data_IF_418616725628
#
_entry.id   IF_418616725628
#
_cell.length_a   1.000
_cell.length_b   1.000
_cell.length_c   1.000
_cell.angle_alpha   90.00
_cell.angle_beta   90.00
_cell.angle_gamma   90.00
#
_symmetry.space_group_name_H-M   'P 1'
#
loop_
_entity.id
_entity.type
_entity.pdbx_description
1 polymer ?
#
# COMPACT_ATOMS: atom_id res chain seq x y z
N UNK A 1 52.70 12.48 -40.01
CA UNK A 1 50.93 12.78 -40.22
C UNK A 1 51.01 12.48 -38.77
N UNK A 2 51.10 13.60 -38.08
CA UNK A 2 50.06 14.85 -38.16
C UNK A 2 48.40 14.79 -37.86
N UNK A 3 48.04 14.56 -36.53
CA UNK A 3 46.66 14.97 -36.31
C UNK A 3 46.61 15.47 -34.63
N UNK A 4 46.53 16.74 -34.64
CA UNK A 4 46.20 17.26 -33.21
C UNK A 4 44.82 16.96 -32.54
N UNK A 5 44.72 16.55 -31.50
CA UNK A 5 43.45 16.81 -30.63
C UNK A 5 43.42 17.77 -29.98
N UNK A 6 43.10 18.95 -29.80
CA UNK A 6 43.11 19.93 -29.05
C UNK A 6 42.61 19.39 -27.65
N UNK A 7 42.85 20.17 -26.17
CA UNK A 7 42.63 19.87 -25.43
C UNK A 7 40.59 21.01 -24.97
N UNK A 8 39.60 20.28 -25.14
CA UNK A 8 38.93 20.91 -24.89
C UNK A 8 38.62 21.54 -23.26
N UNK A 9 38.47 22.33 -22.64
CA UNK A 9 38.47 23.11 -21.15
C UNK A 9 36.73 22.84 -21.02
N UNK A 10 37.13 21.26 -20.16
CA UNK A 10 35.36 21.51 -19.54
C UNK A 10 35.62 22.55 -18.53
N UNK A 11 34.63 23.59 -19.00
CA UNK A 11 33.82 24.44 -17.56
C UNK A 11 32.25 23.73 -17.05
N UNK A 12 32.97 23.60 -15.76
CA UNK A 12 31.88 23.05 -14.84
C UNK A 12 30.92 24.54 -15.52
N UNK A 13 29.71 24.21 -15.80
CA UNK A 13 28.41 25.09 -15.27
C UNK A 13 27.37 24.38 -14.18
N UNK A 14 28.21 25.25 -13.28
CA UNK A 14 27.12 25.35 -12.21
C UNK A 14 25.88 25.28 -12.20
N UNK A 15 24.86 24.53 -12.53
CA UNK A 15 23.34 25.11 -12.74
C UNK A 15 22.77 25.08 -11.57
N UNK A 16 22.97 25.80 -10.81
CA UNK A 16 21.95 26.29 -9.83
C UNK A 16 20.71 26.68 -10.04
N UNK A 17 19.19 25.89 -10.49
CA UNK A 17 18.17 25.76 -10.40
C UNK A 17 17.20 25.45 -9.48
N UNK A 18 17.66 26.72 -8.37
CA UNK A 18 16.57 26.88 -7.45
C UNK A 18 15.25 27.36 -7.79
N UNK A 19 14.83 26.59 -8.43
CA UNK A 19 12.98 27.04 -8.35
C UNK A 19 12.50 25.87 -7.55
N UNK A 20 12.31 26.98 -6.60
CA UNK A 20 11.29 26.36 -5.15
C UNK A 20 9.93 26.06 -6.25
N UNK A 21 9.34 25.03 -6.22
CA UNK A 21 8.26 24.62 -6.42
C UNK A 21 7.26 25.26 -5.44
N UNK A 22 6.75 25.53 -6.22
CA UNK A 22 5.37 26.45 -5.21
C UNK A 22 4.34 25.56 -4.91
N UNK A 23 4.66 25.95 -3.56
CA UNK A 23 3.52 24.70 -2.59
C UNK A 23 2.02 25.00 -3.02
N UNK A 24 1.81 23.03 -3.87
CA UNK A 24 0.07 23.17 -4.24
C UNK A 24 -0.72 23.62 -3.38
N UNK A 25 -0.75 23.87 -2.41
CA UNK A 25 -1.62 24.98 -1.56
C UNK A 25 -1.22 26.50 -1.07
N UNK A 26 -1.03 27.35 -2.29
CA UNK A 26 -1.20 28.93 -2.01
C UNK A 26 -1.51 29.33 -0.75
N UNK A 27 -2.85 28.61 -0.23
CA UNK A 27 -3.05 29.44 0.97
C UNK A 27 -3.82 28.09 1.79
N UNK A 28 -2.84 28.12 2.57
CA UNK A 28 -3.02 27.18 3.64
C UNK A 28 -4.22 27.66 4.44
N UNK A 29 -3.91 29.08 4.76
CA UNK A 29 -5.20 30.12 5.81
C UNK A 29 -6.28 29.28 5.04
N UNK A 30 -6.65 29.47 4.40
CA UNK A 30 -7.98 29.24 4.02
C UNK A 30 -8.65 27.79 4.15
N UNK A 31 -7.87 26.96 4.30
CA UNK A 31 -8.65 25.99 4.60
C UNK A 31 -8.58 25.65 5.60
N UNK A 32 -7.92 26.51 7.19
CA UNK A 32 -8.11 26.42 8.65
C UNK A 32 -9.32 26.89 8.67
N UNK A 33 -10.07 27.64 7.94
CA UNK A 33 -11.78 28.17 8.18
C UNK A 33 -12.23 26.68 7.51
N UNK A 34 -12.21 25.99 6.85
CA UNK A 34 -13.38 25.15 5.90
C UNK A 34 -13.72 23.86 7.81
N UNK A 35 -14.88 23.88 8.07
CA UNK A 35 -15.32 22.86 8.93
C UNK A 35 -14.97 21.55 7.95
N UNK A 36 -15.15 21.35 6.75
CA UNK A 36 -14.42 20.25 5.96
C UNK A 36 -13.19 19.45 6.90
N UNK A 37 -11.94 20.49 6.48
CA UNK A 37 -10.94 20.28 6.80
C UNK A 37 -10.63 19.54 8.06
N UNK A 38 -11.76 20.02 8.99
CA UNK A 38 -11.66 20.32 10.26
C UNK A 38 -11.92 18.91 10.78
N UNK A 39 -12.97 18.39 9.88
CA UNK A 39 -13.50 16.95 9.73
C UNK A 39 -12.61 15.70 9.20
N UNK A 40 -11.78 15.96 7.98
CA UNK A 40 -11.05 15.70 7.54
C UNK A 40 -9.38 15.22 8.40
N UNK A 41 -9.31 16.41 9.40
CA UNK A 41 -8.41 16.12 10.64
C UNK A 41 -8.92 15.39 11.86
N UNK A 42 -10.28 15.64 12.06
CA UNK A 42 -10.15 14.70 13.40
C UNK A 42 -10.38 12.85 12.66
N UNK A 43 -10.61 12.96 11.22
CA UNK A 43 -10.84 11.64 10.73
C UNK A 43 -9.55 11.15 10.90
N UNK A 44 -8.20 11.50 9.82
CA UNK A 44 -7.26 11.47 10.22
C UNK A 44 -6.64 10.75 11.85
N UNK A 45 -6.50 11.80 12.77
CA UNK A 45 -6.78 11.74 14.12
C UNK A 45 -7.08 10.52 14.68
N UNK A 46 -9.06 10.22 14.70
CA UNK A 46 -8.59 9.06 14.85
C UNK A 46 -8.32 7.89 13.94
N UNK A 47 -8.10 7.67 13.10
CA UNK A 47 -7.77 6.51 11.97
C UNK A 47 -6.24 6.24 12.82
N UNK A 48 -5.11 7.47 13.02
CA UNK A 48 -3.85 7.27 14.23
C UNK A 48 -4.09 6.55 15.66
N UNK A 49 -4.94 7.04 15.79
CA UNK A 49 -5.36 6.53 17.95
C UNK A 49 -6.07 5.47 17.46
N UNK A 50 -7.09 4.98 16.87
CA UNK A 50 -7.86 3.86 16.78
C UNK A 50 -7.74 2.97 15.53
N UNK A 51 -7.33 3.36 14.55
CA UNK A 51 -7.64 2.98 13.51
C UNK A 51 -5.52 2.09 13.09
N UNK A 52 -5.15 1.84 14.24
CA UNK A 52 -3.56 1.07 13.94
C UNK A 52 -3.60 -0.67 14.60
N UNK A 53 -3.10 -1.10 13.95
CA UNK A 53 -2.96 -2.55 14.91
C UNK A 53 -2.23 -2.56 16.56
N UNK A 54 -3.47 -3.14 16.99
CA UNK A 54 -3.23 -3.93 18.47
C UNK A 54 -3.40 -5.00 18.85
N UNK A 55 -3.44 -5.85 17.74
CA UNK A 55 -4.91 -7.24 18.27
C UNK A 55 -3.61 -8.07 18.06
N UNK A 56 -2.32 -8.28 17.33
CA UNK A 56 -2.00 -9.48 17.24
C UNK A 56 -0.93 -9.80 18.56
N UNK A 57 1.07 -10.81 18.30
CA UNK A 57 1.80 -10.62 19.06
C UNK A 57 2.47 -9.68 18.36
N UNK A 58 2.55 -9.17 17.56
CA UNK A 58 2.86 -7.58 16.84
C UNK A 58 1.90 -6.91 16.72
N UNK A 59 2.09 -5.84 17.23
CA UNK A 59 1.54 -4.36 17.22
C UNK A 59 2.42 -4.07 16.33
N UNK A 60 1.85 -3.40 15.27
CA UNK A 60 2.52 -2.98 13.89
C UNK A 60 2.31 -1.35 13.83
N UNK A 61 2.76 -0.80 13.05
CA UNK A 61 2.45 0.76 12.78
C UNK A 61 0.91 0.61 10.99
N UNK A 62 0.53 -0.65 11.20
CA UNK A 62 -0.46 -1.44 9.90
C UNK A 62 -1.61 -0.72 10.39
N UNK A 63 -2.19 -0.13 9.28
CA UNK A 63 -3.75 0.45 9.58
C UNK A 63 -4.58 -0.68 9.30
N UNK A 64 -5.97 -0.95 10.21
CA UNK A 64 -6.80 -2.30 9.88
C UNK A 64 -7.63 -1.56 8.86
N UNK A 65 -8.08 -2.62 8.19
CA UNK A 65 -9.13 -2.35 6.73
C UNK A 65 -10.66 -1.83 7.73
N UNK A 66 -10.66 -2.70 8.90
CA UNK A 66 -12.57 -2.10 9.58
C UNK A 66 -12.41 -2.16 10.60
N UNK A 67 -13.14 -0.98 11.01
CA UNK A 67 -13.33 -0.58 12.16
C UNK A 67 -14.86 -0.52 13.16
N UNK A 68 -15.23 -1.38 13.91
CA UNK A 68 -16.86 -1.55 14.42
C UNK A 68 -16.70 -0.33 14.82
N UNK A 69 -17.88 0.48 14.67
CA UNK A 69 -18.50 1.40 14.98
C UNK A 69 -20.06 1.37 16.42
N UNK A 70 -19.75 1.94 17.41
CA UNK A 70 -19.17 3.32 18.28
C UNK A 70 -17.54 2.89 18.64
N UNK A 71 -17.33 1.80 18.89
CA UNK A 71 -16.22 1.62 19.85
C UNK A 71 -15.12 1.82 18.93
N UNK A 72 -14.70 2.01 17.54
CA UNK A 72 -13.28 2.02 16.50
C UNK A 72 -12.23 0.91 16.70
N UNK A 73 -12.99 -0.53 17.16
CA UNK A 73 -11.89 -1.72 17.23
C UNK A 73 -12.00 -2.53 16.07
N UNK A 74 -11.46 -2.80 15.76
CA UNK A 74 -11.06 -3.91 14.17
C UNK A 74 -11.66 -5.21 15.12
N UNK A 75 -12.52 -6.04 14.29
CA UNK A 75 -13.04 -6.88 14.93
C UNK A 75 -11.73 -8.55 15.23
N UNK A 76 -11.82 -9.14 15.92
CA UNK A 76 -11.11 -9.71 16.70
C UNK A 76 -11.24 -11.02 16.05
N UNK A 77 -12.27 -11.59 14.93
CA UNK A 77 -12.78 -12.88 14.37
C UNK A 77 -13.38 -12.40 13.01
N UNK A 78 -13.34 -13.34 12.26
CA UNK A 78 -14.12 -13.36 10.59
C UNK A 78 -15.53 -13.88 11.55
N UNK A 79 -16.61 -13.56 10.71
CA UNK A 79 -18.05 -13.62 11.56
C UNK A 79 -19.01 -13.72 10.34
N UNK A 80 -19.98 -14.65 10.34
CA UNK A 80 -20.92 -14.78 9.08
C UNK A 80 -21.50 -12.85 9.01
N UNK A 81 -21.73 -11.97 9.80
CA UNK A 81 -22.14 -10.91 9.20
C UNK A 81 -20.89 -10.14 8.72
N UNK A 82 -19.68 -9.96 9.06
CA UNK A 82 -18.72 -9.49 8.38
C UNK A 82 -18.10 -9.97 7.07
N UNK A 83 -18.41 -11.15 6.76
CA UNK A 83 -18.34 -12.55 5.63
C UNK A 83 -19.50 -11.53 4.76
N UNK A 84 -20.82 -11.41 5.39
CA UNK A 84 -22.13 -10.98 4.45
C UNK A 84 -21.84 -9.26 3.65
N UNK A 85 -21.55 -8.67 5.21
CA UNK A 85 -20.95 -7.03 4.51
C UNK A 85 -19.71 -6.90 3.25
N UNK A 86 -18.89 -7.70 3.44
CA UNK A 86 -17.76 -7.36 2.59
C UNK A 86 -18.12 -8.45 1.69
N UNK A 87 -18.68 -9.34 1.37
CA UNK A 87 -19.27 -9.74 0.20
C UNK A 87 -20.06 -8.84 -0.74
N UNK A 88 -20.94 -7.91 -0.27
CA UNK A 88 -21.41 -7.10 -0.78
C UNK A 88 -21.23 -5.86 -1.51
N UNK A 89 -19.91 -5.67 -0.97
CA UNK A 89 -19.24 -4.19 -1.28
C UNK A 89 -17.62 -4.53 -1.82
N UNK A 90 -16.88 -5.68 -1.52
CA UNK A 90 -15.88 -6.19 -2.06
C UNK A 90 -16.12 -7.40 -2.72
N UNK A 91 -14.78 -7.93 -3.57
CA UNK A 91 -14.91 -8.58 -4.44
C UNK A 91 -14.48 -10.34 -3.71
N UNK A 92 -13.90 -9.93 -2.63
CA UNK A 92 -12.99 -10.68 -1.70
C UNK A 92 -13.68 -11.19 -0.64
N UNK A 93 -13.21 -12.75 0.08
CA UNK A 93 -13.77 -12.84 1.45
C UNK A 93 -13.29 -11.77 2.42
N UNK A 94 -14.03 -11.88 3.42
CA UNK A 94 -13.74 -11.33 4.77
C UNK A 94 -12.36 -10.66 5.34
N UNK A 95 -12.57 -9.17 4.77
CA UNK A 95 -11.01 -8.72 5.21
C UNK A 95 -11.46 -8.32 7.10
N UNK A 96 -11.98 -8.58 7.74
CA UNK A 96 -12.26 -8.34 9.02
C UNK A 96 -11.29 -7.98 9.72
N UNK A 97 -10.35 -8.61 9.82
CA UNK A 97 -8.87 -8.71 11.02
C UNK A 97 -7.81 -8.48 10.28
N UNK A 98 -7.85 -7.75 8.79
CA UNK A 98 -6.64 -7.41 8.07
C UNK A 98 -6.33 -6.18 8.05
N UNK A 99 -5.10 -5.89 7.28
CA UNK A 99 -4.50 -5.01 7.00
C UNK A 99 -4.31 -5.10 5.46
N UNK A 100 -4.71 -4.10 4.43
CA UNK A 100 -4.62 -4.06 2.93
C UNK A 100 -4.26 -2.83 2.37
N UNK A 101 -3.17 -2.37 2.62
CA UNK A 101 -2.90 -0.85 1.82
C UNK A 101 -3.24 -0.42 0.61
N UNK A 102 -3.65 -1.54 -0.26
CA UNK A 102 -4.55 -1.40 -1.51
C UNK A 102 -5.66 -0.53 -1.41
N UNK A 103 -6.37 -0.75 -0.16
CA UNK A 103 -7.65 0.02 0.15
C UNK A 103 -7.36 0.92 1.43
N UNK A 104 -5.84 1.26 0.71
CA UNK A 104 -5.73 2.25 2.50
C UNK A 104 -5.19 3.43 1.47
N UNK A 105 -5.40 3.27 0.16
CA UNK A 105 -4.74 4.74 -0.43
C UNK A 105 -5.03 6.08 -0.51
N UNK A 106 -5.97 5.95 -0.01
CA UNK A 106 -6.94 7.43 0.50
C UNK A 106 -6.80 8.25 1.55
N UNK A 107 -6.66 6.93 2.51
CA UNK A 107 -6.15 7.41 3.97
C UNK A 107 -4.47 7.69 3.52
N UNK A 108 -3.34 7.25 3.08
CA UNK A 108 -2.36 7.33 3.13
C UNK A 108 -2.23 8.78 2.05
N UNK A 109 -3.30 9.15 1.18
CA UNK A 109 -3.27 10.22 0.25
C UNK A 109 -3.49 11.65 1.40
N UNK A 110 -4.69 11.17 2.26
CA UNK A 110 -4.96 12.19 3.26
C UNK A 110 -4.12 12.45 4.13
N UNK A 111 -2.93 11.40 4.68
CA UNK A 111 -2.41 11.70 5.67
C UNK A 111 -1.08 12.95 5.19
N UNK A 112 -0.55 12.48 3.82
CA UNK A 112 1.09 12.93 3.44
C UNK A 112 0.10 14.69 3.05
N UNK A 113 -1.23 14.97 2.85
CA UNK A 113 -1.56 16.23 2.56
C UNK A 113 -1.67 16.62 3.34
N UNK A 114 -2.65 16.28 4.64
CA UNK A 114 -2.53 16.87 6.06
C UNK A 114 -1.32 17.31 6.70
N UNK A 115 -0.40 16.50 6.76
CA UNK A 115 1.26 16.91 6.93
C UNK A 115 1.45 18.55 6.28
N UNK A 116 1.53 18.17 5.32
CA UNK A 116 1.92 19.62 4.16
C UNK A 116 1.19 20.69 4.69
N UNK A 117 -0.34 20.45 4.57
CA UNK A 117 -1.59 22.15 5.09
C UNK A 117 -1.35 22.21 6.74
N UNK A 118 -0.95 21.06 7.15
CA UNK A 118 -0.75 21.79 8.83
C UNK A 118 0.56 22.01 9.35
N UNK A 119 1.73 21.06 8.60
CA UNK A 119 3.18 21.25 8.87
C UNK A 119 3.21 20.83 9.83
N UNK A 120 2.34 19.65 10.39
CA UNK A 120 2.60 18.59 11.44
C UNK A 120 2.94 17.32 11.10
N UNK A 121 4.19 17.06 10.88
CA UNK A 121 5.04 15.70 10.50
C UNK A 121 4.27 14.21 10.87
N UNK A 122 4.16 14.52 11.90
CA UNK A 122 3.15 13.39 12.80
C UNK A 122 2.39 12.20 11.23
N UNK A 123 1.24 13.03 10.62
CA UNK A 123 0.96 11.81 9.56
C UNK A 123 1.47 11.72 8.22
N UNK A 124 2.48 12.68 7.92
CA UNK A 124 3.56 11.94 6.90
C UNK A 124 4.47 10.56 7.63
N UNK A 125 4.59 10.93 8.72
CA UNK A 125 5.30 9.62 9.57
C UNK A 125 4.63 8.60 9.68
N UNK A 126 3.40 8.61 9.91
CA UNK A 126 2.29 7.55 10.13
C UNK A 126 2.39 6.68 8.84
N UNK A 127 1.96 7.86 7.77
CA UNK A 127 2.02 6.98 6.91
C UNK A 127 3.23 5.83 6.21
N UNK A 128 4.35 6.93 6.54
CA UNK A 128 5.51 5.81 6.42
C UNK A 128 5.63 4.70 6.74
N UNK A 129 5.58 5.43 8.12
CA UNK A 129 5.44 3.77 8.69
C UNK A 129 4.97 2.46 8.58
N UNK A 130 3.65 2.61 8.44
CA UNK A 130 2.73 1.94 7.50
C UNK A 130 2.75 1.07 6.86
N UNK A 131 3.47 2.10 5.50
CA UNK A 131 3.73 1.36 4.07
C UNK A 131 5.14 0.29 4.36
N UNK A 132 6.33 1.15 4.90
CA UNK A 132 7.53 0.71 5.15
C UNK A 132 7.50 -0.69 5.80
N UNK A 133 6.47 -0.84 7.21
CA UNK A 133 6.08 -1.86 7.65
C UNK A 133 5.70 -3.09 6.89
N UNK A 134 4.72 -2.44 5.83
CA UNK A 134 4.12 -3.98 5.50
C UNK A 134 4.47 -4.25 4.21
N UNK A 135 5.26 -3.54 3.38
CA UNK A 135 6.42 -3.74 2.33
C UNK A 135 7.55 -4.93 3.45
N UNK A 136 8.41 -4.49 4.60
CA UNK A 136 9.30 -5.35 4.81
C UNK A 136 8.46 -7.01 5.62
N UNK A 137 7.28 -6.72 5.82
CA UNK A 137 6.92 -7.85 6.69
C UNK A 137 5.62 -8.76 5.74
N UNK A 138 4.71 -8.33 5.04
CA UNK A 138 4.24 -9.14 4.58
C UNK A 138 4.24 -9.28 3.04
N UNK A 139 5.71 -9.04 2.65
CA UNK A 139 6.16 -9.38 1.38
C UNK A 139 6.96 -10.84 1.04
N UNK A 140 6.38 -11.71 0.04
CA UNK A 140 6.34 -12.94 0.13
C UNK A 140 8.18 -12.89 -0.14
N UNK A 141 9.05 -14.13 0.68
CA UNK A 141 10.47 -14.36 -0.09
C UNK A 141 10.57 -14.67 -0.70
N UNK A 142 9.30 -15.80 -1.64
CA UNK A 142 9.61 -16.44 -2.85
C UNK A 142 9.47 -15.84 -4.03
N UNK A 143 8.84 -14.26 -4.09
CA UNK A 143 8.38 -14.10 -5.03
C UNK A 143 8.13 -12.15 -5.37
N UNK A 144 8.33 -11.82 -3.73
CA UNK A 144 8.08 -10.36 -3.51
C UNK A 144 7.19 -9.72 -3.47
N UNK A 145 6.30 -10.47 -4.24
CA UNK A 145 4.42 -9.95 -3.91
C UNK A 145 4.29 -9.67 -2.65
N UNK A 146 3.63 -8.93 -2.68
CA UNK A 146 2.84 -8.41 -1.31
C UNK A 146 1.59 -8.64 -1.12
N UNK A 147 1.25 -9.42 0.15
CA UNK A 147 -0.21 -10.25 0.58
C UNK A 147 -1.30 -9.07 1.17
N UNK A 148 -1.43 -8.20 -0.64
CA UNK A 148 -2.57 -7.14 -0.46
C UNK A 148 -3.24 -7.70 -1.86
N UNK A 149 -4.04 -6.30 -2.23
CA UNK A 149 -5.16 -6.32 -3.30
C UNK A 149 -6.00 -6.70 -3.19
N UNK A 150 -6.47 -7.72 -4.33
CA UNK A 150 -7.88 -8.23 -3.90
C UNK A 150 -8.25 -9.82 -4.10
N UNK A 151 -7.81 -10.30 -3.39
CA UNK A 151 -7.73 -11.74 -3.27
C UNK A 151 -6.94 -12.61 -1.88
N UNK A 152 -5.72 -11.33 -1.31
CA UNK A 152 -5.15 -11.54 -0.46
C UNK A 152 -5.28 -10.61 0.65
N UNK A 153 -4.87 -10.58 1.84
CA UNK A 153 -4.32 -9.16 3.00
C UNK A 153 -3.53 -10.32 3.54
N UNK A 154 -3.21 -9.64 4.96
CA UNK A 154 -2.62 -9.60 6.02
C UNK A 154 -3.28 -9.55 7.52
N UNK A 155 -3.56 -10.50 7.61
CA UNK A 155 -3.93 -10.98 9.20
C UNK A 155 -3.31 -10.06 10.20
N UNK A 156 -4.27 -9.12 11.09
CA UNK A 156 -2.90 -8.83 11.90
C UNK A 156 -3.53 -9.27 13.57
N UNK A 157 -4.19 -10.81 13.69
CA UNK A 157 -4.34 -11.27 14.67
C UNK A 157 -3.19 -12.43 14.65
N UNK A 158 -2.67 -13.18 13.54
CA UNK A 158 -2.08 -14.33 13.28
C UNK A 158 -0.67 -13.81 12.44
N UNK A 159 -0.79 -12.79 11.93
CA UNK A 159 0.35 -12.12 11.09
C UNK A 159 0.75 -12.77 10.14
N UNK A 160 -0.01 -13.28 9.20
CA UNK A 160 0.25 -14.01 7.99
C UNK A 160 -0.65 -13.79 6.72
N UNK A 161 -0.53 -14.39 5.98
CA UNK A 161 -1.59 -14.27 5.00
C UNK A 161 -2.69 -14.70 4.82
N UNK A 162 -3.70 -13.77 4.68
CA UNK A 162 -5.32 -13.93 5.07
C UNK A 162 -5.69 -14.04 3.78
N UNK A 163 -7.39 -13.76 3.75
CA UNK A 163 -8.43 -14.57 2.84
C UNK A 163 -8.53 -15.20 2.18
N UNK A 164 -9.86 -15.61 1.63
CA UNK A 164 -9.68 -17.32 0.96
C UNK A 164 -11.36 -17.83 1.20
N UNK A 165 -11.43 -18.63 0.54
CA UNK A 165 -13.14 -19.42 0.07
C UNK A 165 -13.16 -20.23 0.60
N UNK A 166 -14.32 -20.77 1.06
CA UNK A 166 -15.13 -21.96 1.32
C UNK A 166 -14.61 -22.85 -0.13
N UNK A 167 -14.10 -24.12 -0.05
CA UNK A 167 -13.99 -25.03 -1.20
C UNK A 167 -15.58 -25.49 -1.28
N UNK A 168 -15.70 -25.90 -2.20
CA UNK A 168 -17.30 -27.00 -2.68
C UNK A 168 -17.48 -28.32 -1.64
N UNK A 169 -16.35 -28.46 -0.93
CA UNK A 169 -16.24 -29.88 0.16
C UNK A 169 -16.45 -28.96 1.61
N UNK A 170 -16.62 -27.67 1.51
CA UNK A 170 -17.23 -27.00 2.93
C UNK A 170 -15.70 -26.46 3.58
N UNK A 171 -14.44 -26.91 3.18
CA UNK A 171 -13.59 -26.38 3.81
C UNK A 171 -12.93 -25.43 3.60
N UNK A 172 -12.91 -24.16 4.39
CA UNK A 172 -11.93 -22.90 4.22
C UNK A 172 -10.49 -23.17 3.95
N UNK A 173 -10.09 -22.58 2.69
CA UNK A 173 -9.05 -22.72 2.24
C UNK A 173 -8.52 -20.94 2.22
N UNK A 174 -6.81 -20.86 2.35
CA UNK A 174 -6.60 -19.56 2.21
C UNK A 174 -6.59 -19.38 1.15
N UNK A 175 -6.44 -18.00 0.51
CA UNK A 175 -6.10 -17.68 -1.48
C UNK A 175 -4.69 -17.56 -1.31
N UNK A 176 -4.00 -18.14 -2.49
CA UNK A 176 -2.89 -17.85 -2.88
C UNK A 176 -3.14 -17.05 -3.87
N UNK A 177 -3.79 -16.75 -4.35
CA UNK A 177 -4.15 -15.56 -5.45
C UNK A 177 -3.57 -13.87 -5.13
N UNK A 178 -2.61 -13.41 -5.75
CA UNK A 178 -2.27 -12.15 -5.87
C UNK A 178 -2.76 -11.75 -7.23
N UNK A 179 -3.16 -10.35 -6.54
CA UNK A 179 -3.92 -9.50 -7.46
C UNK A 179 -3.87 -8.14 -7.35
N UNK A 180 -2.73 -7.49 -8.03
CA UNK A 180 -2.18 -6.03 -7.74
C UNK A 180 -3.69 -5.17 -8.75
N UNK A 181 -4.19 -4.88 -7.75
CA UNK A 181 -6.06 -4.17 -7.84
C UNK A 181 -5.63 -2.73 -8.31
N UNK A 182 -5.36 -1.92 -9.12
CA UNK A 182 -4.98 -0.94 -9.50
C UNK A 182 -3.74 -0.43 -9.05
N UNK A 183 -4.20 1.23 -9.11
CA UNK A 183 -2.20 1.89 -9.31
C UNK A 183 -2.26 2.05 -7.86
N UNK A 184 -1.16 1.68 -7.54
CA UNK A 184 -0.11 2.35 -6.16
C UNK A 184 -0.44 3.57 -5.90
N UNK A 185 -0.65 4.39 -5.32
CA UNK A 185 -0.34 6.27 -5.89
C UNK A 185 0.86 6.43 -5.11
N UNK A 186 1.69 5.53 -4.20
CA UNK A 186 2.74 6.00 -3.16
C UNK A 186 4.19 5.89 -3.56
N UNK A 187 4.20 5.52 -5.00
CA UNK A 187 5.41 4.71 -5.54
C UNK A 187 6.84 6.22 -4.46
N UNK A 188 6.41 7.08 -4.93
CA UNK A 188 7.64 8.10 -4.55
C UNK A 188 7.66 7.76 -2.87
N UNK A 189 6.91 8.02 -2.12
CA UNK A 189 7.14 7.82 -1.04
C UNK A 189 7.65 5.98 -0.68
N UNK A 190 7.12 5.04 -0.93
CA UNK A 190 7.70 3.73 -0.69
C UNK A 190 8.68 3.42 -1.16
N UNK A 191 9.26 4.24 -1.97
CA UNK A 191 11.12 4.65 -2.70
C UNK A 191 12.10 5.36 -1.21
N UNK A 192 11.52 5.89 -1.21
CA UNK A 192 11.24 7.09 0.26
C UNK A 192 11.76 6.27 1.27
N UNK A 193 10.65 5.55 2.21
CA UNK A 193 11.02 4.92 3.22
C UNK A 193 11.61 3.07 3.33
N UNK A 194 10.72 2.88 1.85
CA UNK A 194 11.53 1.31 1.75
C UNK A 194 12.13 0.87 0.51
N UNK A 195 12.94 1.64 -0.27
CA UNK A 195 13.70 1.03 -1.05
C UNK A 195 13.83 -0.15 -1.92
N UNK A 196 14.49 -0.94 -1.14
CA UNK A 196 14.82 -2.44 -1.52
C UNK A 196 13.25 -3.31 -1.48
N UNK A 197 12.81 -3.34 -0.47
CA UNK A 197 11.60 -3.84 -0.49
C UNK A 197 10.49 -3.38 -1.94
N UNK A 198 10.71 -1.87 -2.39
CA UNK A 198 9.98 -1.91 -3.57
C UNK A 198 10.60 -1.82 -4.70
N UNK A 199 11.68 -1.99 -4.63
CA UNK A 199 12.62 -2.67 -5.50
C UNK A 199 11.90 -4.39 -5.91
N UNK A 200 12.29 -4.84 -4.86
CA UNK A 200 11.84 -6.38 -4.79
C UNK A 200 10.33 -6.35 -5.33
N UNK A 201 9.26 -5.81 -4.78
CA UNK A 201 7.62 -5.59 -5.38
C UNK A 201 7.86 -5.46 -7.40
N UNK A 202 8.63 -4.02 -7.29
CA UNK A 202 8.60 -4.21 -8.77
C UNK A 202 9.43 -5.66 -9.89
N UNK A 203 10.64 -5.97 -9.19
CA UNK A 203 11.14 -7.49 -9.95
C UNK A 203 9.81 -8.34 -9.58
N UNK A 204 9.44 -8.52 -8.65
CA UNK A 204 8.55 -9.43 -8.40
C UNK A 204 7.07 -9.61 -9.26
N UNK A 205 7.00 -8.48 -9.91
CA UNK A 205 5.58 -8.14 -10.48
C UNK A 205 6.10 -8.45 -12.19
N UNK A 206 7.55 -8.36 -12.59
CA UNK A 206 7.81 -8.31 -13.67
C UNK A 206 7.91 -10.00 -13.80
N UNK A 207 8.55 -10.66 -12.80
CA UNK A 207 9.21 -11.87 -12.76
C UNK A 207 7.88 -12.98 -12.68
N UNK A 208 7.23 -12.51 -11.68
CA UNK A 208 6.07 -13.35 -11.14
C UNK A 208 4.59 -13.51 -11.46
N UNK A 209 4.24 -12.03 -12.32
CA UNK A 209 3.20 -11.53 -12.84
C UNK A 209 2.84 -11.80 -14.41
N UNK A 210 3.94 -10.98 -15.20
CA UNK A 210 4.23 -11.32 -16.59
C UNK A 210 4.45 -12.72 -17.02
N UNK A 211 3.10 -13.69 -18.17
CA UNK A 211 3.46 -15.00 -18.32
C UNK A 211 4.59 -15.06 -19.41
N UNK A 212 4.61 -14.20 -20.03
CA UNK A 212 5.29 -13.71 -21.67
C UNK A 212 6.06 -12.82 -21.40
N UNK A 213 7.42 -12.53 -21.39
CA UNK A 213 8.19 -11.47 -21.54
C UNK A 213 8.41 -10.72 -22.58
N UNK A 214 8.35 -11.87 -24.01
CA UNK A 214 8.49 -11.46 -25.53
C UNK A 214 7.12 -10.55 -25.89
N UNK A 215 5.58 -11.15 -25.38
CA UNK A 215 4.81 -10.42 -25.93
C UNK A 215 4.11 -9.73 -24.56
N UNK A 216 4.71 -9.58 -23.36
CA UNK A 216 3.95 -8.64 -22.33
C UNK A 216 2.62 -9.45 -22.33
N UNK A 217 2.48 -10.72 -22.15
CA UNK A 217 1.31 -11.15 -21.68
C UNK A 217 1.15 -11.54 -20.50
N UNK A 218 0.57 -10.93 -19.70
CA UNK A 218 0.20 -11.30 -18.06
C UNK A 218 -1.36 -11.77 -18.03
N UNK A 219 -1.54 -12.00 -16.64
CA UNK A 219 -2.83 -11.94 -16.12
C UNK A 219 -3.16 -10.97 -14.69
N UNK A 220 -3.91 -10.79 -14.21
CA UNK A 220 -4.47 -9.81 -13.14
C UNK A 220 -3.93 -11.04 -12.06
N UNK A 221 -4.10 -12.09 -12.19
CA UNK A 221 -3.72 -13.21 -11.28
C UNK A 221 -2.56 -13.47 -11.24
N UNK A 222 -1.47 -13.54 -9.85
CA UNK A 222 -0.51 -14.43 -9.97
C UNK A 222 -0.67 -15.45 -8.48
N UNK A 223 0.61 -16.39 -8.43
CA UNK A 223 0.49 -16.78 -6.63
C UNK A 223 1.75 -15.89 -6.21
N UNK A 224 1.05 -15.72 -4.91
CA UNK A 224 2.14 -15.14 -3.88
C UNK A 224 2.77 -15.52 -3.61
N UNK A 225 3.25 -17.34 -2.86
CA UNK A 225 4.12 -17.74 -2.62
C UNK A 225 4.93 -18.59 -3.52
N UNK A 226 4.39 -18.38 -4.89
CA UNK A 226 5.53 -19.04 -6.31
C UNK A 226 5.31 -18.50 -7.15
N UNK A 227 6.07 -18.56 -8.27
CA UNK A 227 6.11 -18.29 -9.69
C UNK A 227 5.06 -19.13 -10.22
N UNK A 228 3.79 -18.40 -10.81
CA UNK A 228 2.60 -19.36 -11.38
C UNK A 228 1.73 -18.10 -11.86
N UNK A 229 1.70 -17.28 -12.86
CA UNK A 229 1.31 -15.76 -13.37
C UNK A 229 0.01 -17.14 -14.38
N UNK A 230 -0.98 -16.26 -14.35
CA UNK A 230 -1.87 -16.66 -14.86
C UNK A 230 -2.07 -16.54 -16.41
N UNK A 231 -2.77 -17.32 -17.23
CA UNK A 231 -2.84 -17.32 -18.75
C UNK A 231 -4.40 -16.47 -19.56
N UNK A 232 -4.01 -15.04 -18.72
CA UNK A 232 -4.99 -14.69 -19.30
C UNK A 232 -5.56 -12.97 -18.76
N UNK A 233 -5.98 -12.03 -19.47
CA UNK A 233 -6.59 -11.01 -18.42
C UNK A 233 -8.15 -11.32 -18.40
N UNK A 234 -8.92 -11.69 -17.41
CA UNK A 234 -9.81 -11.99 -16.56
C UNK A 234 -10.13 -10.45 -15.77
#
# INVERSE_FOLDING_TARGET
MNTLIKRGAWGLVALTMGAAIPSAFADKAAFQEDPLFHRAVRYADAMLERGRDRYGPIQSPAFVSTLELPALTMPETVSATTTQLYSEYFRADDYSTSANPMYHIDLYQLLFVLSDLTENPKYRKAGEEAISWFFENAQSPETGLLAWGEHIGWDLISDRLTVGGVRANGEFQLSDTHEFYGPWLHWDVTWECAPDPAKRFAIGLWEHQIYDPVTCAFSRHARYSKHGPGKGYE
#
